data_IF_926435182316
#
_entry.id   IF_926435182316
#
_cell.length_a   1.000
_cell.length_b   1.000
_cell.length_c   1.000
_cell.angle_alpha   90.00
_cell.angle_beta   90.00
_cell.angle_gamma   90.00
#
_symmetry.space_group_name_H-M   'P 1'
#
loop_
_entity.id
_entity.type
_entity.pdbx_description
1 polymer ?
#
# COMPACT_ATOMS: atom_id res chain seq x y z
N UNK A 1 -6.15 28.46 -26.15
CA UNK A 1 -5.86 27.43 -25.97
C UNK A 1 -4.68 28.20 -24.54
N UNK A 2 -4.82 27.01 -23.60
CA UNK A 2 -4.74 27.27 -22.14
C UNK A 2 -4.45 25.51 -21.53
N UNK A 3 -3.73 25.14 -21.79
CA UNK A 3 -3.44 24.09 -20.74
C UNK A 3 -3.37 23.77 -19.04
N UNK A 4 -3.23 23.22 -18.32
CA UNK A 4 -2.92 22.28 -17.57
C UNK A 4 -4.21 23.09 -16.41
N UNK A 5 -4.51 21.51 -15.96
CA UNK A 5 -6.10 21.17 -15.36
C UNK A 5 -4.97 21.41 -13.64
N UNK A 6 -6.51 21.82 -12.80
CA UNK A 6 -5.64 22.30 -10.96
C UNK A 6 -5.62 21.47 -10.75
N UNK A 7 -4.29 19.90 -10.70
CA UNK A 7 -4.13 19.65 -9.54
C UNK A 7 -3.46 19.82 -8.57
N UNK A 8 -3.74 20.67 -7.83
CA UNK A 8 -3.87 21.52 -6.53
C UNK A 8 -3.88 19.78 -5.60
N UNK A 9 -2.51 19.84 -4.62
CA UNK A 9 -2.10 19.18 -3.61
C UNK A 9 -3.16 19.19 -3.10
N UNK A 10 -4.07 18.29 -2.63
CA UNK A 10 -4.79 18.55 -1.67
C UNK A 10 -4.54 17.76 -0.08
N UNK A 11 -3.80 18.86 0.46
CA UNK A 11 -2.77 18.33 1.44
C UNK A 11 -3.89 18.19 2.40
N UNK A 12 -3.36 16.83 3.15
CA UNK A 12 -4.42 16.24 4.51
C UNK A 12 -4.13 17.33 5.28
N UNK A 13 -4.92 18.13 5.85
CA UNK A 13 -5.12 18.76 7.13
C UNK A 13 -4.97 18.51 8.26
N UNK A 14 -4.41 18.37 8.64
CA UNK A 14 -3.56 17.69 9.95
C UNK A 14 -4.56 17.36 11.28
N UNK A 15 -5.67 17.92 11.04
CA UNK A 15 -6.94 17.51 11.84
C UNK A 15 -7.75 16.14 11.42
N UNK A 16 -7.48 16.01 10.20
CA UNK A 16 -7.71 14.63 9.95
C UNK A 16 -7.25 13.27 10.38
N UNK A 17 -5.99 14.04 10.28
CA UNK A 17 -5.07 12.43 11.17
C UNK A 17 -6.08 11.41 11.91
N UNK A 18 -6.36 12.18 13.01
CA UNK A 18 -7.24 11.75 13.83
C UNK A 18 -8.14 10.30 13.17
N UNK A 19 -9.14 10.93 12.90
CA UNK A 19 -10.17 10.44 11.43
C UNK A 19 -9.69 9.57 10.83
N UNK A 20 -8.61 9.79 9.88
CA UNK A 20 -7.89 8.35 9.28
C UNK A 20 -7.43 7.37 9.98
N UNK A 21 -7.01 7.79 11.34
CA UNK A 21 -6.34 6.66 11.70
C UNK A 21 -7.38 6.10 12.84
N UNK A 22 -8.60 6.41 12.56
CA UNK A 22 -9.66 5.81 13.56
C UNK A 22 -10.30 4.16 12.61
N UNK A 23 -9.50 3.53 12.47
CA UNK A 23 -9.54 2.50 11.47
C UNK A 23 -9.48 1.72 12.14
N UNK A 24 -10.03 0.22 11.56
CA UNK A 24 -9.80 -1.32 11.85
C UNK A 24 -9.72 -1.81 10.64
N UNK A 25 -9.28 -3.34 10.90
CA UNK A 25 -9.25 -3.97 9.88
C UNK A 25 -10.19 -4.23 8.88
N UNK A 26 -10.68 -4.45 7.78
CA UNK A 26 -11.41 -4.94 6.76
C UNK A 26 -12.34 -6.05 7.17
N UNK A 27 -13.62 -6.16 6.24
CA UNK A 27 -13.65 -7.48 6.11
C UNK A 27 -14.11 -7.86 4.51
N UNK A 28 -13.42 -7.84 3.65
CA UNK A 28 -12.77 -8.14 2.85
C UNK A 28 -11.77 -9.79 2.59
N UNK A 29 -12.21 -10.08 1.56
CA UNK A 29 -11.75 -11.12 1.57
C UNK A 29 -10.01 -11.59 0.78
N UNK A 30 -8.67 -11.67 1.58
CA UNK A 30 -7.66 -11.59 1.38
C UNK A 30 -7.29 -12.97 0.81
N UNK A 31 -6.84 -13.02 -0.64
CA UNK A 31 -6.85 -13.94 -1.45
C UNK A 31 -5.30 -14.67 -1.29
N UNK A 32 -4.58 -15.38 -0.88
CA UNK A 32 -3.32 -15.91 -0.33
C UNK A 32 -3.21 -18.05 -0.95
N UNK A 33 -1.64 -17.88 -1.34
CA UNK A 33 -1.75 -19.34 -1.26
C UNK A 33 -0.94 -20.23 0.25
N UNK A 34 -1.18 -21.30 0.23
CA UNK A 34 -0.32 -21.78 1.60
C UNK A 34 1.07 -21.78 1.00
N UNK A 35 1.87 -21.28 0.12
CA UNK A 35 3.06 -21.68 0.08
C UNK A 35 3.48 -19.94 0.34
N UNK A 36 2.77 -18.94 -0.47
CA UNK A 36 2.95 -18.14 0.58
C UNK A 36 2.99 -17.16 1.51
N UNK A 37 1.96 -18.25 2.48
CA UNK A 37 1.77 -18.02 3.69
C UNK A 37 3.16 -18.44 4.71
N UNK A 38 3.37 -19.92 4.16
CA UNK A 38 4.29 -20.99 5.00
C UNK A 38 5.76 -20.17 4.73
N UNK A 39 5.69 -19.20 3.52
CA UNK A 39 7.28 -18.52 2.85
C UNK A 39 7.64 -17.57 3.58
N UNK A 40 8.99 -17.14 3.33
CA UNK A 40 9.59 -15.56 3.59
C UNK A 40 8.37 -14.56 3.64
N UNK A 41 9.08 -13.66 4.16
CA UNK A 41 8.35 -12.53 4.43
C UNK A 41 7.94 -11.96 3.13
N UNK A 42 9.19 -11.34 2.98
CA UNK A 42 9.27 -10.53 1.42
C UNK A 42 8.20 -11.09 0.27
N UNK A 43 8.06 -12.72 0.44
CA UNK A 43 7.65 -13.44 -0.79
C UNK A 43 5.80 -13.68 -0.49
N UNK A 44 5.58 -13.34 0.44
CA UNK A 44 4.38 -12.79 1.31
C UNK A 44 3.52 -11.55 0.78
N UNK A 45 4.76 -10.86 0.78
CA UNK A 45 4.24 -9.59 0.68
C UNK A 45 4.39 -9.16 -0.76
N UNK A 46 5.18 -10.06 -1.83
CA UNK A 46 5.23 -9.69 -3.49
C UNK A 46 3.85 -10.32 -4.03
N UNK A 47 3.82 -11.53 -3.08
CA UNK A 47 2.56 -12.02 -3.40
C UNK A 47 1.49 -11.57 -3.34
N UNK A 48 1.28 -10.79 -2.33
CA UNK A 48 -0.15 -9.65 -1.71
C UNK A 48 -0.05 -8.85 -3.33
N UNK A 49 0.98 -8.40 -3.19
CA UNK A 49 1.28 -7.20 -4.18
C UNK A 49 0.46 -7.39 -5.96
N UNK A 50 0.89 -8.82 -5.97
CA UNK A 50 0.74 -9.34 -7.54
C UNK A 50 -0.58 -9.42 -7.60
N UNK A 51 -1.65 -10.02 -6.72
CA UNK A 51 -2.90 -10.48 -6.74
C UNK A 51 -3.50 -9.02 -6.28
N UNK A 52 -3.68 -7.68 -5.72
CA UNK A 52 -3.59 -6.53 -5.54
C UNK A 52 -3.64 -5.64 -7.11
N UNK A 53 -2.29 -5.77 -7.70
CA UNK A 53 -2.52 -5.40 -9.15
C UNK A 53 -3.03 -6.40 -10.40
N UNK A 54 -3.67 -7.67 -9.87
CA UNK A 54 -4.46 -8.32 -10.96
C UNK A 54 -6.30 -8.17 -10.25
N UNK A 55 -5.91 -7.63 -9.02
CA UNK A 55 -7.36 -7.05 -8.55
C UNK A 55 -7.45 -5.65 -9.28
N UNK A 56 -6.66 -4.56 -9.40
CA UNK A 56 -7.06 -3.64 -9.56
C UNK A 56 -7.22 -3.35 -11.32
N UNK A 57 -6.52 -4.63 -11.92
CA UNK A 57 -6.47 -4.29 -13.11
C UNK A 57 -8.06 -4.45 -13.68
N UNK A 58 -8.85 -4.83 -12.87
CA UNK A 58 -10.69 -5.69 -13.04
C UNK A 58 -11.60 -5.02 -12.41
N UNK A 59 -11.13 -4.06 -11.53
CA UNK A 59 -12.14 -3.26 -10.83
C UNK A 59 -12.64 -1.71 -10.96
N UNK A 60 -13.10 -1.19 -11.29
CA UNK A 60 -13.71 0.11 -11.11
C UNK A 60 -14.26 1.08 -10.31
N UNK A 61 -14.34 0.23 -8.79
CA UNK A 61 -14.12 0.77 -7.82
C UNK A 61 -13.14 0.69 -7.06
N UNK A 62 -12.70 1.46 -6.22
CA UNK A 62 -11.63 1.02 -4.75
C UNK A 62 -12.45 -0.30 -4.02
N UNK A 63 -13.51 0.28 -3.37
CA UNK A 63 -14.55 -0.75 -2.54
C UNK A 63 -14.56 -2.12 -2.90
N UNK A 64 -14.15 -2.56 -4.39
CA UNK A 64 -14.42 -3.70 -4.98
C UNK A 64 -13.10 -4.71 -4.49
N UNK A 65 -12.14 -3.95 -3.87
CA UNK A 65 -10.84 -4.42 -3.36
C UNK A 65 -10.66 -4.47 -1.87
N UNK A 66 -10.21 -6.07 -1.64
CA UNK A 66 -9.89 -5.69 -0.29
C UNK A 66 -8.81 -5.00 1.02
N UNK A 67 -9.44 -4.62 1.60
CA UNK A 67 -9.07 -3.16 1.99
C UNK A 67 -7.79 -3.40 2.80
N UNK A 68 -7.94 -4.46 3.44
CA UNK A 68 -6.32 -4.68 4.09
C UNK A 68 -5.49 -5.35 2.73
N UNK A 69 -5.85 -5.52 2.07
CA UNK A 69 -4.89 -6.64 0.80
C UNK A 69 -4.55 -5.09 0.27
N UNK A 70 -5.07 -3.90 -0.08
CA UNK A 70 -4.31 -2.36 -0.57
C UNK A 70 -3.87 -1.46 0.39
N UNK A 71 -4.12 -1.79 2.06
CA UNK A 71 -3.57 -1.15 2.69
C UNK A 71 -1.88 -1.81 2.81
N UNK A 72 -1.96 -3.27 2.64
CA UNK A 72 -0.92 -3.83 2.91
C UNK A 72 0.18 -3.38 1.53
N UNK A 73 -0.59 -3.59 0.25
CA UNK A 73 0.01 -3.35 -1.09
C UNK A 73 0.89 -1.73 -1.10
N UNK A 74 0.10 -1.02 -0.53
CA UNK A 74 0.51 0.47 -0.33
C UNK A 74 2.00 1.00 0.79
N UNK A 75 1.94 -0.37 1.97
CA UNK A 75 2.67 -0.36 2.80
C UNK A 75 4.31 -0.79 2.45
N UNK A 76 4.22 -1.71 1.35
CA UNK A 76 5.42 -2.43 0.70
C UNK A 76 5.72 -1.58 -0.53
N UNK A 77 5.04 -0.80 -0.94
CA UNK A 77 5.64 0.78 -2.41
C UNK A 77 6.14 1.51 -1.37
N UNK A 78 5.77 2.08 0.01
CA UNK A 78 6.56 2.90 0.77
C UNK A 78 7.40 2.28 1.24
N UNK A 79 7.70 1.04 2.37
CA UNK A 79 8.59 0.76 2.71
C UNK A 79 10.08 0.36 1.13
N UNK A 80 9.21 0.49 -0.16
CA UNK A 80 10.63 0.19 -1.14
C UNK A 80 10.90 1.78 -1.83
N UNK A 81 10.22 2.30 -1.93
CA UNK A 81 10.25 3.80 -2.43
C UNK A 81 11.18 4.53 -1.54
N UNK A 82 10.79 4.82 0.01
CA UNK A 82 11.62 5.74 0.41
C UNK A 82 13.68 5.80 0.55
N UNK A 83 13.73 3.98 0.75
CA UNK A 83 15.48 4.19 0.74
C UNK A 83 15.65 4.51 -0.95
N UNK A 84 15.34 4.44 -1.78
CA UNK A 84 15.59 4.59 -3.17
C UNK A 84 15.52 6.08 -3.59
N UNK A 85 14.18 6.69 -3.98
CA UNK A 85 13.65 7.75 -4.05
C UNK A 85 13.63 8.97 -3.08
N UNK A 86 13.67 8.68 -1.74
CA UNK A 86 13.66 9.07 -0.98
C UNK A 86 11.83 10.04 -0.42
N UNK A 87 12.06 10.67 -0.21
CA UNK A 87 10.71 11.53 0.70
C UNK A 87 10.03 12.66 -0.24
N UNK A 88 10.95 12.58 -1.60
CA UNK A 88 10.34 13.54 -2.50
C UNK A 88 10.08 12.62 -3.70
N UNK A 89 10.89 11.46 -3.59
CA UNK A 89 9.84 10.70 -4.65
C UNK A 89 8.27 9.90 -4.38
N UNK A 90 8.42 9.63 -3.37
CA UNK A 90 7.17 9.21 -2.44
C UNK A 90 5.86 10.32 -2.43
N UNK A 91 6.13 11.59 -2.09
CA UNK A 91 5.72 12.66 -2.15
C UNK A 91 5.07 13.07 -3.84
N UNK A 92 5.70 12.52 -4.75
CA UNK A 92 5.21 12.69 -6.22
C UNK A 92 4.37 11.99 -6.36
N UNK A 93 4.82 10.43 -6.08
CA UNK A 93 3.92 9.28 -6.49
C UNK A 93 2.49 9.01 -5.63
N UNK A 94 3.14 9.46 -4.26
CA UNK A 94 1.45 9.44 -3.26
C UNK A 94 0.20 10.32 -3.41
N UNK A 95 -0.99 9.68 -4.03
CA UNK A 95 -1.89 10.69 -3.71
C UNK A 95 -2.18 10.99 -2.40
N UNK A 96 -3.48 11.70 -2.23
CA UNK A 96 -4.02 11.77 -0.83
C UNK A 96 -4.78 10.40 -0.41
N UNK A 97 -5.36 9.26 -1.42
CA UNK A 97 -5.36 7.96 -0.71
C UNK A 97 -4.62 7.22 -0.55
N UNK A 98 -3.69 7.02 -1.59
CA UNK A 98 -2.41 6.46 -0.91
C UNK A 98 -1.84 6.99 0.47
N UNK A 99 -1.66 8.17 0.90
CA UNK A 99 -1.08 8.62 1.91
C UNK A 99 -2.18 8.23 3.07
N UNK A 100 -3.54 7.95 3.28
CA UNK A 100 -4.44 7.64 3.96
C UNK A 100 -4.27 6.07 3.96
N UNK A 101 -4.11 5.37 2.88
CA UNK A 101 -4.01 3.80 2.69
C UNK A 101 -2.90 3.47 3.92
N UNK A 102 -1.43 4.10 3.18
CA UNK A 102 -0.32 3.88 4.27
C UNK A 102 -0.68 4.18 5.89
N UNK A 103 -0.69 5.33 6.05
CA UNK A 103 -1.29 5.98 7.40
C UNK A 103 -2.21 4.59 8.47
N UNK A 104 -3.19 3.99 7.54
CA UNK A 104 -3.72 3.08 7.86
C UNK A 104 -3.46 1.89 8.49
N UNK A 105 -2.63 1.42 7.39
CA UNK A 105 -1.62 0.26 7.18
C UNK A 105 -0.64 0.29 8.24
N UNK A 106 -0.11 1.01 8.46
CA UNK A 106 0.81 1.13 8.98
C UNK A 106 0.68 1.20 10.71
N UNK A 107 -0.55 1.84 11.13
CA UNK A 107 -1.12 1.55 12.65
C UNK A 107 -1.35 -0.05 12.62
N UNK A 108 -2.82 -0.25 11.68
CA UNK A 108 -2.57 -2.05 11.73
C UNK A 108 -1.81 -2.91 11.83
N UNK A 109 -0.75 -2.66 11.21
CA UNK A 109 0.59 -3.52 11.17
C UNK A 109 1.68 -3.26 12.65
N UNK A 110 0.99 -2.50 13.32
CA UNK A 110 2.16 -1.57 14.51
C UNK A 110 3.23 -1.15 14.30
N UNK A 111 3.24 -0.79 13.51
CA UNK A 111 4.80 0.03 12.83
C UNK A 111 4.74 1.49 13.15
N UNK A 112 4.82 1.95 14.59
CA UNK A 112 4.31 3.27 15.28
C UNK A 112 5.28 4.12 14.51
N UNK A 113 6.61 3.71 14.52
CA UNK A 113 7.99 4.64 14.32
C UNK A 113 7.80 5.22 13.23
N UNK A 114 7.24 4.47 12.36
CA UNK A 114 7.20 4.73 10.85
C UNK A 114 5.57 5.13 10.41
N UNK A 115 4.77 5.01 11.51
CA UNK A 115 3.47 6.39 11.33
C UNK A 115 3.47 7.67 11.40
N UNK A 116 4.62 7.28 12.58
CA UNK A 116 4.60 8.90 13.32
C UNK A 116 5.70 10.04 12.66
N UNK A 117 6.73 9.27 11.71
CA UNK A 117 7.40 9.41 10.88
C UNK A 117 6.71 10.45 9.61
N UNK A 118 5.61 9.37 8.89
CA UNK A 118 4.96 10.06 7.90
C UNK A 118 3.77 10.74 8.09
N UNK A 119 3.62 10.45 9.59
CA UNK A 119 2.56 11.73 10.28
C UNK A 119 3.34 13.13 10.21
N UNK A 120 4.79 13.11 10.56
CA UNK A 120 5.96 14.58 10.65
C UNK A 120 5.72 15.35 9.16
N UNK A 121 6.45 14.11 8.81
CA UNK A 121 6.34 14.62 6.83
C UNK A 121 5.26 15.42 6.50
N UNK A 122 3.80 14.56 6.24
CA UNK A 122 3.12 15.24 6.36
C UNK A 122 2.17 16.28 6.86
N UNK A 123 2.61 16.56 8.01
CA UNK A 123 2.34 17.76 8.99
C UNK A 123 3.12 19.19 8.66
N UNK A 124 3.50 19.29 7.45
CA UNK A 124 4.46 20.40 7.04
C UNK A 124 5.45 21.88 7.72
N UNK A 125 5.95 21.00 9.13
CA UNK A 125 7.16 21.20 9.43
C UNK A 125 7.90 20.32 8.80
N UNK A 126 8.82 21.07 7.93
CA UNK A 126 9.67 20.57 6.61
C UNK A 126 10.91 19.70 7.37
N UNK A 127 10.37 18.41 7.69
CA UNK A 127 11.52 17.12 7.92
C UNK A 127 12.08 17.18 6.18
N UNK A 128 13.72 17.49 6.42
CA UNK A 128 14.04 17.36 4.96
C UNK A 128 14.92 15.75 4.82
N UNK A 129 14.88 15.39 3.61
CA UNK A 129 14.54 14.09 2.96
C UNK A 129 16.04 13.35 3.31
N UNK A 130 17.21 14.22 3.64
CA UNK A 130 18.18 13.39 4.61
C UNK A 130 17.71 12.73 6.41
N UNK A 131 16.99 13.60 6.93
CA UNK A 131 16.65 13.71 8.00
C UNK A 131 15.57 12.39 7.86
N UNK A 132 14.96 12.67 7.13
CA UNK A 132 13.29 11.64 6.99
C UNK A 132 14.60 9.92 6.85
N UNK A 133 14.91 10.28 5.76
CA UNK A 133 15.69 8.62 5.46
C UNK A 133 16.75 8.39 6.92
N UNK A 134 17.14 9.31 7.62
CA UNK A 134 17.89 8.80 8.81
C UNK A 134 16.98 7.95 10.16
N UNK A 135 15.94 8.95 9.81
CA UNK A 135 14.93 8.22 10.88
C UNK A 135 14.10 7.13 10.42
N UNK A 136 14.17 6.77 8.68
CA UNK A 136 13.36 5.65 8.38
C UNK A 136 14.38 4.75 8.48
N UNK A 137 15.71 4.67 8.43
CA UNK A 137 16.82 3.80 8.56
C UNK A 137 16.35 3.40 10.00
N UNK A 138 16.50 4.13 11.24
CA UNK A 138 16.26 3.22 12.65
C UNK A 138 14.85 2.59 12.82
N UNK A 139 13.64 3.25 12.19
CA UNK A 139 12.75 2.12 12.57
C UNK A 139 13.01 0.75 11.45
N UNK A 140 13.23 0.81 10.06
CA UNK A 140 13.20 -0.11 10.00
C UNK A 140 14.26 -1.13 10.51
N UNK A 141 15.55 -0.65 11.11
CA UNK A 141 16.26 -1.38 12.00
C UNK A 141 15.74 -1.83 12.97
N UNK A 142 14.73 -1.55 14.06
CA UNK A 142 14.09 -1.82 14.91
C UNK A 142 13.15 -2.62 14.60
N UNK A 143 12.35 -2.81 13.73
CA UNK A 143 11.41 -3.37 12.99
C UNK A 143 10.88 -3.01 11.64
N UNK A 144 11.44 -4.14 10.64
CA UNK A 144 11.64 -3.97 9.02
C UNK A 144 10.30 -3.90 8.47
N UNK A 145 9.92 -3.56 8.45
CA UNK A 145 8.48 -2.69 6.97
C UNK A 145 7.68 -3.95 6.73
N UNK A 146 8.64 -5.00 5.71
CA UNK A 146 7.86 -6.29 5.19
C UNK A 146 7.72 -7.11 6.05
N UNK A 147 8.69 -6.99 7.34
CA UNK A 147 7.87 -8.27 8.63
C UNK A 147 6.96 -8.03 9.39
N UNK A 148 6.30 -6.48 9.49
CA UNK A 148 5.55 -6.14 9.96
C UNK A 148 4.12 -6.16 9.37
N UNK A 149 4.17 -5.85 7.70
CA UNK A 149 3.17 -6.23 7.11
C UNK A 149 3.00 -7.61 6.70
N UNK A 150 4.06 -8.70 6.74
CA UNK A 150 4.15 -9.78 6.44
C UNK A 150 3.15 -10.73 7.73
N UNK A 151 3.53 -9.91 9.04
CA UNK A 151 2.61 -10.76 9.89
C UNK A 151 1.27 -9.87 9.90
N UNK A 152 1.23 -9.17 9.86
CA UNK A 152 -0.41 -8.18 9.88
C UNK A 152 -1.21 -9.22 8.43
N UNK A 153 -0.44 -9.65 7.38
CA UNK A 153 -1.25 -10.81 6.13
C UNK A 153 -1.28 -11.83 7.27
N UNK A 154 -0.70 -12.37 7.90
CA UNK A 154 -0.98 -13.62 8.61
C UNK A 154 -2.10 -13.77 9.41
N UNK A 155 -1.59 -12.62 10.04
CA UNK A 155 -3.01 -12.38 11.26
C UNK A 155 -4.34 -12.07 10.94
N UNK A 156 -4.80 -11.83 9.69
CA UNK A 156 -5.72 -11.30 9.36
C UNK A 156 -6.98 -12.85 9.37
N UNK A 157 -8.25 -12.47 10.03
CA UNK A 157 -9.26 -13.70 9.71
C UNK A 157 -10.07 -13.60 8.15
N UNK A 158 -9.65 -12.35 7.38
CA UNK A 158 -10.73 -12.45 6.49
C UNK A 158 -9.29 -12.94 5.26
N UNK A 159 -8.39 -14.12 5.50
CA UNK A 159 -7.32 -14.83 4.62
C UNK A 159 -7.94 -15.97 4.45
N UNK A 160 -8.18 -15.74 2.70
CA UNK A 160 -8.98 -17.02 2.10
C UNK A 160 -7.48 -18.02 1.78
N UNK A 161 -7.38 -18.64 1.59
CA UNK A 161 -5.61 -19.55 1.07
C UNK A 161 -6.99 -20.21 -0.16
N UNK A 162 -5.90 -20.56 -1.31
CA UNK A 162 -6.55 -20.32 -2.30
C UNK A 162 -4.94 -21.67 -3.16
N UNK A 163 -5.74 -22.56 -3.53
CA UNK A 163 -5.05 -23.24 -4.41
C UNK A 163 -4.34 -22.47 -5.46
N UNK A 164 -2.42 -22.92 -6.05
CA UNK A 164 -2.67 -21.90 -6.90
C UNK A 164 -2.92 -22.05 -8.35
N UNK A 165 -3.24 -23.43 -8.84
CA UNK A 165 -4.33 -24.00 -9.70
C UNK A 165 -5.51 -23.32 -9.64
N UNK A 166 -6.12 -22.28 -8.75
CA UNK A 166 -7.61 -22.31 -8.65
C UNK A 166 -7.59 -20.95 -8.44
N UNK A 167 -6.64 -20.31 -8.35
CA UNK A 167 -6.55 -18.49 -8.16
C UNK A 167 -7.08 -17.94 -9.38
N UNK A 168 -7.11 -18.01 -10.40
CA UNK A 168 -8.39 -17.06 -10.86
C UNK A 168 -9.05 -17.44 -11.26
N UNK A 169 -9.90 -18.08 -10.70
CA UNK A 169 -11.32 -18.91 -10.06
C UNK A 169 -11.48 -18.82 -9.32
N UNK A 170 -10.93 -18.17 -8.28
CA UNK A 170 -11.41 -17.57 -6.71
C UNK A 170 -11.29 -16.30 -6.92
N UNK A 171 -10.02 -15.32 -7.66
CA UNK A 171 -10.24 -14.12 -7.80
C UNK A 171 -11.49 -13.84 -8.42
N UNK A 172 -11.84 -14.53 -9.33
CA UNK A 172 -13.31 -14.37 -10.39
C UNK A 172 -14.68 -14.35 -9.38
N UNK A 173 -14.39 -14.89 -8.88
CA UNK A 173 -15.75 -15.55 -7.58
C UNK A 173 -15.57 -14.61 -6.39
N UNK A 174 -14.44 -14.36 -6.26
CA UNK A 174 -14.43 -12.91 -4.94
C UNK A 174 -15.19 -11.54 -5.36
N UNK A 175 -14.83 -11.38 -7.05
CA UNK A 175 -14.87 -10.10 -7.40
C UNK A 175 -16.53 -10.07 -8.23
N UNK A 176 -16.84 -11.22 -8.53
CA UNK A 176 -18.38 -11.56 -8.96
C UNK A 176 -18.06 -11.30 -10.66
N UNK A 177 -16.98 -11.02 -11.35
CA UNK A 177 -16.68 -10.54 -12.48
C UNK A 177 -16.56 -11.83 -13.47
N UNK A 178 -17.25 -12.03 -14.80
CA UNK A 178 -16.92 -13.18 -15.56
C UNK A 178 -15.88 -12.51 -16.74
N UNK A 179 -15.17 -12.95 -17.03
CA UNK A 179 -14.13 -12.71 -18.46
C UNK A 179 -12.77 -11.74 -17.89
N UNK A 180 -12.56 -11.33 -19.27
CA UNK A 180 -11.23 -10.19 -19.19
C UNK A 180 -11.82 -8.54 -19.30
N UNK A 181 -12.65 -8.48 -18.09
CA UNK A 181 -12.72 -6.64 -18.13
C UNK A 181 -11.61 -6.04 -17.08
N UNK A 182 -11.57 -5.24 -17.99
CA UNK A 182 -10.69 -4.53 -17.43
C UNK A 182 -11.59 -3.62 -16.97
N UNK A 183 -11.02 -2.79 -15.20
CA UNK A 183 -11.49 -2.14 -14.85
C UNK A 183 -10.68 -0.44 -15.10
N UNK A 184 -10.83 0.59 -14.67
CA UNK A 184 -10.95 1.53 -15.06
C UNK A 184 -10.27 2.52 -13.47
N UNK A 185 -9.86 1.88 -12.64
CA UNK A 185 -9.79 2.75 -11.07
C UNK A 185 -8.55 3.47 -11.26
N UNK A 186 -8.10 4.85 -11.39
CA UNK A 186 -7.48 5.21 -11.04
C UNK A 186 -6.61 5.79 -9.68
N UNK A 187 -6.17 4.37 -9.55
CA UNK A 187 -5.04 3.98 -8.36
C UNK A 187 -3.54 3.98 -9.12
N UNK A 188 -2.57 4.65 -8.48
CA UNK A 188 -1.20 4.58 -8.72
C UNK A 188 -0.81 3.09 -8.46
N UNK A 189 0.01 2.41 -9.43
CA UNK A 189 0.20 1.17 -9.32
C UNK A 189 1.67 0.76 -9.13
N UNK A 190 2.10 -0.04 -8.00
CA UNK A 190 3.44 -0.58 -7.55
C UNK A 190 3.41 -1.88 -8.26
N UNK A 191 4.42 -2.52 -8.68
CA UNK A 191 4.71 -3.89 -9.38
C UNK A 191 5.89 -4.39 -8.97
N UNK A 192 6.65 -3.58 -7.93
CA UNK A 192 7.63 -4.18 -7.39
C UNK A 192 9.09 -3.68 -8.05
N UNK A 193 8.93 -3.14 -8.91
CA UNK A 193 10.02 -2.02 -9.34
C UNK A 193 10.00 -0.63 -8.87
N UNK A 194 10.95 -0.38 -8.27
CA UNK A 194 11.20 1.14 -7.91
C UNK A 194 11.96 2.09 -8.75
N UNK A 195 12.38 1.39 -9.67
CA UNK A 195 13.31 2.05 -10.67
C UNK A 195 12.50 2.98 -11.97
N UNK A 196 11.09 2.15 -11.87
CA UNK A 196 9.73 2.10 -12.72
C UNK A 196 9.00 3.74 -11.97
N UNK A 197 9.15 4.18 -10.66
CA UNK A 197 7.99 4.93 -10.33
C UNK A 197 9.62 6.45 -9.85
N UNK A 198 10.81 6.06 -10.13
CA UNK A 198 11.59 7.32 -9.97
C UNK A 198 12.11 7.72 -11.88
N UNK A 199 10.59 8.58 -12.33
CA UNK A 199 11.48 9.23 -13.17
C UNK A 199 12.84 10.44 -13.19
N UNK A 200 13.36 10.01 -13.95
CA UNK A 200 14.91 11.17 -13.93
C UNK A 200 14.22 12.24 -14.91
N UNK A 201 13.97 13.06 -14.88
CA UNK A 201 13.38 14.23 -15.27
C UNK A 201 14.88 14.71 -15.78
#
# INVERSE_FOLDING_TARGET
>A
MTPQGDATFDAIEFRQIEDILDCSPGSGAVLLTQDAVDGPDAELVAFNRDVVNQVLDRVDDVSEVALDALRSYYVDLYAALIPVGGLSAYRAFATRQVNELVLQGLKLMGAPAHLDLLVDALGGDGISDEQYAARFAEAEAARPLTEANAAYLRSLDTVQIVQPGSFDVALRIALGKDGDDFGSIDLPRWRGNVEELITED
#
